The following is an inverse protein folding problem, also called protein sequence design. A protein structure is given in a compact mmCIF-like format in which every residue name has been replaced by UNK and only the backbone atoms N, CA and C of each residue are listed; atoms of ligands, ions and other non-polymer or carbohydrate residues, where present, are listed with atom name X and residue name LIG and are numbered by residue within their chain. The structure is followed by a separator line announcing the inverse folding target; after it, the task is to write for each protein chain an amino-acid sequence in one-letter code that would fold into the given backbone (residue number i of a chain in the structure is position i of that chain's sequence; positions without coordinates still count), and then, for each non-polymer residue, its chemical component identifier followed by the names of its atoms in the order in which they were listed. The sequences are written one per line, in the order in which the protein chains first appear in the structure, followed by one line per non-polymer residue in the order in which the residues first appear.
data_IF_326489805743
#
_entry.id   IF_326489805743
#
_cell.length_a   1.000
_cell.length_b   1.000
_cell.length_c   1.000
_cell.angle_alpha   90.00
_cell.angle_beta   90.00
_cell.angle_gamma   90.00
#
_symmetry.space_group_name_H-M   'P 1'
#
loop_
_entity.id
_entity.type
_entity.pdbx_description
1 polymer ?
#
# COMPACT_ATOMS: atom_id res chain seq x y z
N UNK A 1 1.87 -24.54 10.12
CA UNK A 1 0.12 -23.82 9.86
C UNK A 1 0.38 -22.78 10.08
N UNK A 2 0.51 -22.66 11.46
CA UNK A 2 0.95 -21.30 12.44
C UNK A 2 1.80 -20.57 11.80
N UNK A 3 3.16 -20.97 12.38
CA UNK A 3 4.27 -20.50 12.67
C UNK A 3 4.44 -19.64 10.71
N UNK A 4 4.51 -20.55 9.62
CA UNK A 4 5.02 -19.80 8.43
C UNK A 4 3.60 -18.60 8.01
N UNK A 5 2.82 -18.97 8.76
CA UNK A 5 1.65 -17.64 8.26
C UNK A 5 1.72 -16.42 9.35
N UNK A 6 2.22 -16.53 10.41
CA UNK A 6 3.00 -15.66 11.55
C UNK A 6 4.04 -14.79 10.61
N UNK A 7 4.98 -15.65 9.86
CA UNK A 7 6.13 -14.74 9.84
C UNK A 7 6.37 -13.64 8.86
N UNK A 8 4.76 -13.29 7.33
CA UNK A 8 4.98 -12.49 6.84
C UNK A 8 3.81 -10.99 7.87
N UNK A 9 3.25 -11.28 9.12
CA UNK A 9 2.55 -10.08 9.56
C UNK A 9 3.94 -9.48 10.49
N UNK A 10 5.29 -10.29 11.25
CA UNK A 10 6.26 -9.70 11.86
C UNK A 10 6.84 -9.06 10.84
N UNK A 11 7.39 -9.80 9.65
CA UNK A 11 8.08 -8.95 8.50
C UNK A 11 7.41 -7.61 7.94
N UNK A 12 6.25 -7.52 8.26
CA UNK A 12 5.35 -6.70 7.58
C UNK A 12 5.51 -5.20 8.85
N UNK A 13 5.24 -5.88 10.19
CA UNK A 13 5.71 -4.98 11.48
C UNK A 13 6.99 -4.14 11.17
N UNK A 14 7.87 -4.71 10.78
CA UNK A 14 9.24 -4.58 10.94
C UNK A 14 9.30 -3.56 9.67
N UNK A 15 9.09 -3.66 8.65
CA UNK A 15 8.95 -2.96 7.31
C UNK A 15 8.24 -1.60 7.58
N UNK A 16 7.60 -1.95 8.13
CA UNK A 16 6.18 -0.46 8.24
C UNK A 16 7.37 0.31 9.43
N UNK A 17 7.41 -0.38 10.23
CA UNK A 17 8.50 0.86 10.92
C UNK A 17 10.30 1.57 10.51
N UNK A 18 11.06 0.90 9.56
CA UNK A 18 11.82 1.00 8.96
C UNK A 18 11.06 2.50 8.19
N UNK A 19 10.16 2.33 7.10
CA UNK A 19 9.67 2.88 5.97
C UNK A 19 8.98 3.88 6.76
N UNK A 20 8.40 4.13 8.12
CA UNK A 20 8.13 5.41 9.02
C UNK A 20 9.25 6.16 9.04
N UNK A 21 9.68 5.41 9.97
CA UNK A 21 11.60 6.50 10.23
C UNK A 21 12.29 6.66 8.78
N UNK A 22 12.24 6.67 7.61
CA UNK A 22 13.00 7.05 6.59
C UNK A 22 11.84 8.13 6.10
N UNK A 23 9.96 7.89 6.36
CA UNK A 23 9.87 9.00 5.66
C UNK A 23 9.60 10.52 6.92
N UNK A 24 9.69 10.05 8.16
CA UNK A 24 9.76 10.83 9.33
C UNK A 24 11.57 11.60 8.84
N UNK A 25 12.58 10.78 8.82
CA UNK A 25 14.01 11.44 8.53
C UNK A 25 13.53 12.42 7.06
N UNK A 26 13.11 12.07 6.04
CA UNK A 26 12.67 12.87 5.02
C UNK A 26 12.29 14.41 5.18
N UNK A 27 10.97 14.62 5.83
CA UNK A 27 10.23 15.66 6.90
C UNK A 27 11.43 16.27 7.45
N UNK A 28 12.38 15.81 8.39
CA UNK A 28 13.07 16.13 9.55
C UNK A 28 14.19 16.91 8.57
N UNK A 29 14.39 16.49 7.53
CA UNK A 29 15.29 17.07 6.36
C UNK A 29 15.24 18.32 5.73
N UNK A 30 13.41 18.66 6.20
CA UNK A 30 13.31 20.40 4.87
C UNK A 30 14.15 19.90 3.86
N UNK A 31 14.44 19.13 3.30
CA UNK A 31 14.60 19.20 1.69
C UNK A 31 13.35 19.41 0.96
N UNK A 32 11.77 19.19 0.91
CA UNK A 32 11.04 19.25 0.35
C UNK A 32 9.20 19.54 1.15
N UNK A 33 8.71 20.55 0.79
CA UNK A 33 7.83 20.99 1.47
C UNK A 33 6.80 19.85 1.67
N UNK A 34 5.66 20.01 2.96
CA UNK A 34 5.10 18.79 2.93
C UNK A 34 3.73 18.18 2.22
N UNK A 35 3.48 19.35 0.91
CA UNK A 35 2.61 18.88 0.22
C UNK A 35 3.82 17.90 -1.04
N UNK A 36 4.70 18.04 -0.91
CA UNK A 36 5.94 17.06 -2.01
C UNK A 36 5.96 16.15 -1.52
N UNK A 37 6.00 15.99 0.01
CA UNK A 37 6.41 14.94 0.60
C UNK A 37 5.57 14.08 0.56
N UNK A 38 3.52 14.18 0.47
CA UNK A 38 2.67 13.83 0.88
C UNK A 38 2.58 13.26 -1.04
N UNK A 39 3.30 13.66 -2.37
CA UNK A 39 2.66 13.74 -3.08
C UNK A 39 3.64 12.29 -3.95
N UNK A 40 5.17 12.21 -2.96
CA UNK A 40 6.09 11.38 -3.26
C UNK A 40 5.66 9.87 -2.76
N UNK A 41 5.25 10.61 -1.09
CA UNK A 41 4.77 9.30 -0.87
C UNK A 41 3.48 8.01 -1.53
N UNK A 42 2.19 8.98 -1.87
CA UNK A 42 1.68 8.21 -3.04
C UNK A 42 2.13 7.85 -4.24
N UNK A 43 3.30 8.29 -4.50
CA UNK A 43 4.15 8.08 -5.51
C UNK A 43 4.79 6.88 -5.37
N UNK A 44 5.42 6.83 -4.03
CA UNK A 44 6.35 5.36 -3.74
C UNK A 44 5.16 4.36 -3.25
N UNK A 45 4.49 4.46 -2.88
CA UNK A 45 2.94 3.50 -2.15
C UNK A 45 2.60 2.97 -3.52
N UNK A 46 1.99 4.06 -4.37
CA UNK A 46 1.30 3.14 -5.69
C UNK A 46 2.38 2.19 -6.49
N UNK A 47 3.57 3.10 -7.17
CA UNK A 47 4.81 2.83 -8.11
C UNK A 47 5.26 1.57 -7.63
N UNK A 48 5.76 1.90 -6.39
CA UNK A 48 6.28 0.55 -5.42
C UNK A 48 5.46 -0.44 -5.15
N UNK A 49 4.09 -0.49 -5.62
CA UNK A 49 3.06 -1.32 -5.32
C UNK A 49 2.84 -2.03 -6.57
N UNK A 50 2.74 -0.97 -7.79
CA UNK A 50 2.62 -2.11 -9.17
C UNK A 50 3.86 -2.19 -9.46
N UNK A 51 5.31 -2.10 -9.13
CA UNK A 51 6.25 -2.73 -9.42
C UNK A 51 6.36 -3.81 -8.91
N UNK A 52 6.23 -4.27 -7.45
CA UNK A 52 6.12 -5.45 -6.41
C UNK A 52 4.91 -6.29 -7.13
N UNK A 53 3.65 -5.86 -7.99
CA UNK A 53 3.29 -6.97 -8.42
C UNK A 53 3.33 -7.51 -9.74
N UNK A 54 3.74 -6.72 -10.46
CA UNK A 54 4.75 -7.21 -11.55
C UNK A 54 5.25 -8.01 -11.25
N UNK A 55 6.84 -7.95 -10.31
CA UNK A 55 7.62 -8.95 -9.82
C UNK A 55 6.72 -10.05 -9.40
N UNK A 56 5.67 -9.76 -8.58
CA UNK A 56 4.79 -11.00 -8.04
C UNK A 56 4.31 -12.18 -9.21
N UNK A 57 3.84 -11.03 -10.28
CA UNK A 57 3.58 -12.18 -11.64
C UNK A 57 4.48 -12.99 -12.21
N UNK A 58 5.66 -12.39 -12.49
CA UNK A 58 6.74 -12.86 -12.86
C UNK A 58 7.65 -13.83 -11.93
N UNK A 59 7.47 -14.25 -10.32
CA UNK A 59 8.12 -14.96 -9.19
C UNK A 59 7.66 -16.54 -9.52
N UNK A 60 7.50 -17.03 -10.54
CA UNK A 60 6.39 -18.24 -10.78
C UNK A 60 7.40 -19.64 -10.40
N UNK A 61 6.13 -20.23 -9.81
CA UNK A 61 7.05 -21.95 -8.97
C UNK A 61 7.70 -21.94 -7.39
N UNK A 62 8.32 -20.23 -7.15
CA UNK A 62 8.75 -20.64 -5.36
C UNK A 62 8.30 -19.74 -4.53
N UNK A 63 7.79 -20.30 -3.50
CA UNK A 63 6.80 -19.68 -3.05
C UNK A 63 7.29 -18.75 -1.88
N UNK A 64 8.50 -19.04 -1.61
CA UNK A 64 9.46 -18.08 -0.84
C UNK A 64 9.85 -16.88 -1.37
N UNK A 65 9.63 -16.40 -2.36
CA UNK A 65 9.77 -15.33 -3.84
C UNK A 65 8.42 -14.02 -3.38
N UNK A 66 7.85 -15.22 -3.83
CA UNK A 66 6.14 -14.82 -3.87
C UNK A 66 5.91 -14.64 -2.88
N UNK A 67 5.69 -15.02 -1.57
CA UNK A 67 5.80 -14.25 0.06
C UNK A 67 6.57 -12.85 0.43
N UNK A 68 7.51 -12.54 -0.10
CA UNK A 68 8.25 -11.53 0.34
C UNK A 68 7.85 -10.34 -1.05
N UNK A 69 7.65 -10.49 -2.02
CA UNK A 69 7.10 -9.78 -2.63
C UNK A 69 5.70 -9.21 -2.13
N UNK A 70 4.88 -10.35 -2.07
CA UNK A 70 3.61 -9.93 -0.84
C UNK A 70 3.79 -8.83 0.24
N UNK A 71 4.75 -9.59 1.09
CA UNK A 71 5.26 -8.69 2.42
C UNK A 71 5.72 -7.19 1.99
N UNK A 72 6.81 -7.25 0.67
CA UNK A 72 7.11 -5.76 0.14
C UNK A 72 5.98 -4.56 0.17
N UNK A 73 5.02 -5.47 -0.99
CA UNK A 73 4.08 -5.14 -1.04
C UNK A 73 3.42 -4.34 -0.59
N UNK A 74 2.70 -5.17 1.11
CA UNK A 74 2.04 -4.83 2.23
C UNK A 74 2.45 -3.61 2.94
N UNK A 75 3.55 -3.61 3.08
CA UNK A 75 4.52 -2.86 3.66
C UNK A 75 4.27 -1.35 3.16
N UNK A 76 4.77 -0.91 1.27
CA UNK A 76 4.94 -0.02 0.83
C UNK A 76 3.25 0.72 0.99
N UNK A 77 2.31 -0.51 0.94
CA UNK A 77 0.99 -0.01 0.79
C UNK A 77 0.36 0.58 2.39
N UNK A 78 1.35 0.61 3.79
CA UNK A 78 1.53 0.95 4.89
C UNK A 78 1.98 3.06 4.97
N UNK A 79 2.56 2.88 3.82
CA UNK A 79 2.81 4.70 3.57
C UNK A 79 1.58 5.35 3.27
N UNK A 80 0.48 4.65 2.77
CA UNK A 80 -0.65 5.42 2.12
C UNK A 80 -1.28 6.15 3.04
N UNK A 81 -1.24 6.01 4.56
CA UNK A 81 -1.54 6.68 5.64
C UNK A 81 -1.19 7.83 5.35
N UNK A 82 -0.01 8.12 5.43
CA UNK A 82 0.75 8.75 5.89
C UNK A 82 0.63 9.87 4.46
N UNK A 83 -0.04 9.71 3.14
CA UNK A 83 -0.27 10.08 2.25
C UNK A 83 -1.51 10.63 2.19
N UNK A 84 -2.57 9.86 1.66
CA UNK A 84 -3.87 9.68 1.16
C UNK A 84 -4.87 10.28 2.81
N UNK A 85 -4.29 10.10 3.71
CA UNK A 85 -5.09 10.87 4.90
C UNK A 85 -4.64 11.73 5.25
N UNK A 86 -3.41 12.52 5.36
CA UNK A 86 -3.03 13.88 5.37
C UNK A 86 -3.36 14.95 3.92
N UNK A 87 -3.24 13.84 2.81
CA UNK A 87 -3.52 14.85 2.05
C UNK A 87 -5.40 15.31 1.81
N UNK A 88 -6.23 14.83 2.59
CA UNK A 88 -7.80 14.69 2.55
C UNK A 88 -7.81 15.83 3.74
N UNK A 89 -6.81 16.01 4.62
CA UNK A 89 -6.69 16.65 6.22
C UNK A 89 -6.54 18.00 5.70
N UNK A 90 -4.93 17.92 4.89
CA UNK A 90 -4.69 19.58 4.05
C UNK A 90 -6.00 19.95 3.44
N UNK A 91 -6.75 19.49 2.58
CA UNK A 91 -7.44 19.82 1.69
C UNK A 91 -9.02 20.17 2.05
N UNK A 92 -8.95 20.26 3.24
CA UNK A 92 -10.91 20.27 3.93
C UNK A 92 -10.68 19.75 5.07
N UNK A 93 -10.05 20.65 6.23
CA UNK A 93 -9.87 19.55 7.76
C UNK A 93 -11.24 19.53 8.91
N UNK A 94 -12.30 20.52 7.90
CA UNK A 94 -13.68 19.98 8.07
C UNK A 94 -14.62 18.95 8.36
N UNK A 95 -14.54 18.43 6.42
CA UNK A 95 -14.69 17.62 5.68
C UNK A 95 -13.69 16.72 5.09
N UNK A 96 -12.65 15.95 6.04
CA UNK A 96 -11.65 15.21 5.90
C UNK A 96 -12.29 13.09 6.03
N UNK A 97 -13.45 13.42 7.05
CA UNK A 97 -13.58 12.35 7.42
C UNK A 97 -14.36 11.65 5.99
N UNK A 98 -15.43 12.36 5.98
CA UNK A 98 -16.55 12.46 5.21
C UNK A 98 -16.13 12.13 3.42
N UNK A 99 -14.83 13.25 3.05
CA UNK A 99 -14.26 12.96 1.68
C UNK A 99 -13.41 11.52 1.98
N UNK A 100 -12.72 11.14 3.06
CA UNK A 100 -12.37 9.71 2.91
C UNK A 100 -13.31 8.86 3.27
N UNK A 101 -14.45 8.93 3.46
CA UNK A 101 -15.66 8.14 3.43
C UNK A 101 -16.02 7.67 2.21
N UNK A 102 -16.44 8.53 1.12
CA UNK A 102 -16.65 8.63 0.15
C UNK A 102 -15.63 7.58 -0.84
N UNK A 103 -14.27 8.27 -0.57
CA UNK A 103 -12.90 7.43 -1.51
C UNK A 103 -12.92 6.21 -1.32
N UNK A 104 -13.41 5.73 0.33
CA UNK A 104 -13.60 4.20 0.62
C UNK A 104 -14.45 3.68 0.05
N UNK A 105 -15.67 4.25 -0.32
CA UNK A 105 -16.65 3.56 -0.84
C UNK A 105 -16.84 3.19 -1.75
N UNK A 106 -16.09 4.17 -3.02
CA UNK A 106 -15.81 3.59 -4.16
C UNK A 106 -14.61 2.24 -4.30
N UNK A 107 -13.31 2.50 -3.37
CA UNK A 107 -12.31 1.19 -3.06
C UNK A 107 -13.01 0.27 -3.32
N UNK A 108 -13.66 0.39 -1.98
CA UNK A 108 -14.56 -1.09 -1.44
C UNK A 108 -15.52 -2.01 -2.49
N UNK A 109 -16.06 -0.30 -3.14
CA UNK A 109 -16.73 -1.34 -4.67
C UNK A 109 -15.84 -1.70 -5.96
N UNK A 110 -14.73 -0.54 -6.22
CA UNK A 110 -13.98 -1.62 -6.89
C UNK A 110 -13.55 -2.56 -6.58
N UNK A 111 -13.29 -2.97 -4.95
CA UNK A 111 -12.46 -4.07 -4.53
C UNK A 111 -13.77 -5.08 -4.58
N UNK A 112 -14.52 -5.38 -4.32
CA UNK A 112 -15.85 -6.30 -4.66
C UNK A 112 -15.66 -6.83 -6.15
N UNK A 113 -15.38 -5.90 -7.42
CA UNK A 113 -15.67 -5.79 -8.47
C UNK A 113 -14.00 -6.93 -9.11
N UNK A 114 -13.14 -6.59 -8.30
CA UNK A 114 -11.98 -7.27 -8.55
C UNK A 114 -11.80 -8.54 -9.01
N UNK A 115 -12.40 -9.40 -7.77
CA UNK A 115 -12.52 -10.79 -7.77
C UNK A 115 -13.33 -11.63 -8.61
N UNK A 116 -14.49 -11.39 -8.95
CA UNK A 116 -15.49 -11.15 -9.66
C UNK A 116 -14.97 -11.42 -11.29
N UNK A 117 -14.22 -10.32 -11.54
CA UNK A 117 -13.71 -10.45 -12.66
C UNK A 117 -12.72 -11.73 -13.01
N UNK A 118 -11.95 -11.67 -11.46
CA UNK A 118 -11.08 -12.74 -11.72
C UNK A 118 -11.42 -14.60 -11.61
N UNK A 119 -12.60 -14.23 -11.12
CA UNK A 119 -13.66 -15.32 -11.30
C UNK A 119 -13.86 -15.89 -12.63
N UNK A 120 -14.44 -14.84 -13.25
CA UNK A 120 -14.62 -15.08 -14.85
C UNK A 120 -13.50 -15.45 -15.66
N UNK A 121 -12.40 -15.23 -14.90
CA UNK A 121 -11.38 -15.16 -16.03
C UNK A 121 -10.71 -16.91 -15.93
N UNK A 122 -11.03 -16.75 -14.71
CA UNK A 122 -10.04 -18.47 -13.82
C UNK A 122 -10.92 -19.14 -14.30
N UNK A 123 -12.10 -19.77 -14.42
CA UNK A 123 -13.08 -20.73 -14.96
C UNK A 123 -13.24 -21.42 -16.35
N UNK A 124 -12.29 -20.74 -17.02
CA UNK A 124 -12.29 -21.33 -18.40
C UNK A 124 -10.56 -22.34 -17.95
N UNK A 125 -10.00 -22.69 -17.06
CA UNK A 125 -9.27 -23.51 -16.68
C UNK A 125 -9.91 -24.85 -15.83
#
# INVERSE_FOLDING_TARGET
TGLLSGIPHILRMLFSYFYSTFSDWLLRTKRMTHNNVRKLAVFVTTGGAAILTVGLSLSGCEPMLAIFFMMAGTAINGAVSAGTLASSVDLSPNFASVLLGFAGLITTGAGFISPLIVGILTNHR
#
